data_IF_362270283220
#
_entry.id   IF_362270283220
#
_cell.length_a   1.000
_cell.length_b   1.000
_cell.length_c   1.000
_cell.angle_alpha   90.00
_cell.angle_beta   90.00
_cell.angle_gamma   90.00
#
_symmetry.space_group_name_H-M   'P 1'
#
loop_
_entity.id
_entity.type
_entity.pdbx_description
1 polymer ?
#
# COMPACT_ATOMS: atom_id res chain seq x y z
N UNK A 1 -51.85 -24.08 -11.38
CA UNK A 1 -51.58 -24.26 -9.49
C UNK A 1 -50.73 -23.65 -9.29
N UNK A 2 -49.87 -22.47 -8.69
CA UNK A 2 -49.27 -22.22 -8.22
C UNK A 2 -49.68 -20.62 -7.45
N UNK A 3 -49.00 -20.45 -6.15
CA UNK A 3 -49.32 -19.19 -5.31
C UNK A 3 -48.39 -19.19 -3.96
N UNK A 4 -48.48 -18.01 -3.81
CA UNK A 4 -47.20 -17.52 -2.46
C UNK A 4 -46.32 -17.02 -2.49
N UNK A 5 -46.37 -15.35 -2.66
CA UNK A 5 -45.57 -14.43 -2.07
C UNK A 5 -45.99 -14.03 -1.39
N UNK A 6 -45.85 -13.70 -0.37
CA UNK A 6 -46.34 -12.68 1.08
C UNK A 6 -45.19 -11.79 1.73
N UNK A 7 -45.12 -10.83 1.39
CA UNK A 7 -44.44 -9.48 2.30
C UNK A 7 -45.32 -9.52 3.35
N UNK A 8 -44.70 -8.89 4.47
CA UNK A 8 -45.52 -8.46 5.50
C UNK A 8 -44.63 -7.39 6.46
N UNK A 9 -45.67 -6.57 7.46
CA UNK A 9 -44.80 -5.06 7.29
C UNK A 9 -44.31 -5.32 8.56
N UNK A 10 -43.37 -3.59 8.80
CA UNK A 10 -42.72 -3.20 10.04
C UNK A 10 -44.20 -2.46 11.15
N UNK A 11 -43.65 -2.93 12.30
CA UNK A 11 -44.84 -1.59 13.19
C UNK A 11 -43.66 -1.97 14.31
N UNK A 12 -43.73 -0.34 14.89
CA UNK A 12 -42.43 0.14 15.89
C UNK A 12 -43.61 0.07 17.27
N UNK A 13 -42.82 -0.25 18.33
CA UNK A 13 -43.16 1.00 19.94
C UNK A 13 -42.29 0.48 20.91
N UNK A 14 -42.07 1.62 21.50
CA UNK A 14 -41.41 1.51 22.93
C UNK A 14 -42.47 1.91 24.08
N UNK A 15 -42.31 1.66 25.21
CA UNK A 15 -41.66 2.52 26.46
C UNK A 15 -41.00 1.38 27.50
N UNK A 16 -40.64 1.51 29.11
CA UNK A 16 -41.15 3.44 29.66
C UNK A 16 -42.01 3.05 30.44
N UNK A 17 -41.32 2.48 32.06
CA UNK A 17 -39.90 3.04 32.72
C UNK A 17 -40.35 3.50 34.44
N UNK A 18 -40.16 2.79 35.45
CA UNK A 18 -40.26 2.98 36.94
C UNK A 18 -38.94 2.65 37.41
N UNK A 19 -38.54 3.43 38.44
CA UNK A 19 -38.49 4.20 39.62
C UNK A 19 -38.24 3.58 40.71
N UNK A 20 -37.48 3.99 41.81
CA UNK A 20 -37.10 3.32 43.10
C UNK A 20 -35.94 4.20 43.95
N UNK A 21 -36.18 4.67 44.95
CA UNK A 21 -35.25 5.84 45.40
C UNK A 21 -35.12 5.37 46.72
N UNK A 22 -33.68 5.10 47.43
CA UNK A 22 -33.11 5.54 48.98
C UNK A 22 -32.11 6.16 49.04
N UNK A 23 -31.92 6.39 50.08
CA UNK A 23 -30.89 7.93 50.39
C UNK A 23 -29.84 8.09 51.84
N UNK A 24 -28.71 8.28 51.44
CA UNK A 24 -27.70 8.69 52.41
C UNK A 24 -27.54 8.09 54.22
N UNK A 25 -26.80 8.39 54.54
CA UNK A 25 -25.82 10.16 54.94
C UNK A 25 -24.52 10.42 54.86
N UNK A 26 -23.72 11.17 54.47
CA UNK A 26 -22.68 11.58 55.67
C UNK A 26 -21.42 11.46 55.20
N UNK A 27 -20.25 12.14 55.05
CA UNK A 27 -18.70 11.60 55.82
C UNK A 27 -17.82 12.71 55.28
N UNK A 28 -17.20 13.68 56.43
CA UNK A 28 -16.19 14.62 56.37
C UNK A 28 -14.59 14.34 55.36
N UNK A 29 -14.79 15.59 54.44
CA UNK A 29 -13.57 16.43 54.23
C UNK A 29 -12.07 15.57 54.83
N UNK A 30 -11.06 15.67 53.54
CA UNK A 30 -9.56 15.52 53.43
C UNK A 30 -8.53 15.96 51.95
N UNK A 31 -7.85 16.64 52.49
CA UNK A 31 -6.86 16.68 51.73
C UNK A 31 -6.01 16.12 50.97
N UNK A 32 -5.73 16.51 49.72
CA UNK A 32 -3.87 16.09 48.80
C UNK A 32 -3.92 16.74 47.57
N UNK A 33 -2.97 16.97 46.90
CA UNK A 33 -2.95 17.31 45.73
C UNK A 33 -2.25 16.35 45.15
N UNK A 34 -1.92 15.63 43.46
CA UNK A 34 -1.40 14.92 42.95
C UNK A 34 -1.25 15.65 41.75
N UNK A 35 -0.40 16.40 40.80
CA UNK A 35 -0.51 16.79 39.33
C UNK A 35 0.27 15.23 38.93
N UNK A 36 -0.54 14.84 38.14
CA UNK A 36 -0.11 13.74 37.34
C UNK A 36 0.02 14.08 36.16
N UNK A 37 1.27 14.17 35.78
CA UNK A 37 1.90 14.67 34.58
C UNK A 37 1.80 13.25 33.63
N UNK A 38 1.19 12.94 32.71
CA UNK A 38 0.79 12.43 31.46
C UNK A 38 1.61 12.61 30.74
N UNK A 39 2.93 12.62 30.53
CA UNK A 39 3.96 12.50 29.57
C UNK A 39 3.36 11.92 28.65
N UNK A 40 3.07 12.31 26.86
CA UNK A 40 3.25 11.34 26.09
C UNK A 40 4.05 10.47 25.78
N UNK A 41 3.72 9.15 25.74
CA UNK A 41 4.64 8.05 25.19
C UNK A 41 5.74 8.98 23.91
N UNK A 42 7.36 9.02 23.56
CA UNK A 42 7.54 9.42 23.36
C UNK A 42 7.55 8.67 21.67
N UNK A 43 7.39 9.61 20.78
CA UNK A 43 7.82 8.74 19.07
C UNK A 43 9.16 8.04 19.07
N UNK A 44 9.35 6.67 19.18
CA UNK A 44 10.57 6.35 19.22
C UNK A 44 11.13 7.02 17.79
N UNK A 45 12.97 7.63 17.97
CA UNK A 45 13.58 7.83 16.93
C UNK A 45 13.77 7.43 15.30
N UNK A 46 13.07 5.30 15.75
CA UNK A 46 13.40 4.53 15.19
C UNK A 46 12.06 4.45 13.90
N UNK A 47 11.32 5.27 13.95
CA UNK A 47 10.27 5.26 13.43
C UNK A 47 10.37 6.46 12.12
N UNK A 48 11.51 7.46 12.30
CA UNK A 48 11.43 8.55 11.24
C UNK A 48 11.67 8.21 10.34
N UNK A 49 12.68 7.27 10.06
CA UNK A 49 13.37 6.41 9.05
C UNK A 49 12.34 6.02 7.87
N UNK A 50 11.46 4.93 8.01
CA UNK A 50 10.23 4.95 6.83
C UNK A 50 9.26 5.55 6.07
N UNK A 51 8.92 6.95 6.89
CA UNK A 51 8.07 7.69 5.89
C UNK A 51 8.74 8.51 4.91
N UNK A 52 10.42 8.34 4.92
CA UNK A 52 11.34 8.89 3.80
C UNK A 52 10.77 8.01 2.18
N UNK A 53 10.41 6.69 2.60
CA UNK A 53 9.96 6.04 1.31
C UNK A 53 8.50 6.70 0.58
N UNK A 54 8.97 7.09 -0.61
CA UNK A 54 7.97 7.58 -1.22
C UNK A 54 8.68 7.23 -3.06
N UNK A 55 8.13 7.60 -3.88
CA UNK A 55 7.88 7.55 -5.59
C UNK A 55 8.92 8.72 -5.69
N UNK A 56 10.10 8.32 -6.62
CA UNK A 56 10.87 9.70 -6.80
C UNK A 56 10.15 11.06 -7.50
N UNK A 57 9.99 11.56 -7.04
CA UNK A 57 9.77 12.93 -7.52
C UNK A 57 11.04 14.00 -7.83
N UNK A 58 10.80 14.56 -8.90
CA UNK A 58 11.53 15.11 -9.48
C UNK A 58 11.28 16.76 -9.00
N UNK A 59 12.13 16.69 -8.01
CA UNK A 59 12.88 18.11 -7.80
C UNK A 59 13.86 18.26 -8.62
N UNK A 60 14.18 19.52 -8.59
CA UNK A 60 14.78 20.35 -9.80
C UNK A 60 16.61 19.82 -8.96
N UNK A 61 16.99 18.64 -9.10
CA UNK A 61 18.08 18.49 -9.15
C UNK A 61 19.20 19.06 -9.76
N UNK A 62 20.44 19.73 -9.76
CA UNK A 62 20.95 20.55 -10.90
C UNK A 62 22.03 19.89 -11.23
N UNK A 63 22.14 18.31 -10.90
CA UNK A 63 23.20 17.47 -11.57
C UNK A 63 22.44 16.08 -11.93
N UNK A 64 22.80 15.30 -12.96
CA UNK A 64 21.54 14.18 -13.38
C UNK A 64 21.80 12.97 -12.99
N UNK A 65 21.20 12.13 -12.00
CA UNK A 65 21.25 11.02 -11.93
C UNK A 65 20.38 10.41 -13.18
N UNK A 66 20.10 8.94 -13.55
CA UNK A 66 19.05 8.62 -14.20
C UNK A 66 17.31 8.94 -13.54
N UNK A 67 17.05 9.37 -14.85
CA UNK A 67 15.54 9.55 -14.50
C UNK A 67 14.47 8.65 -13.78
N UNK A 68 14.25 8.67 -12.33
CA UNK A 68 13.43 7.31 -11.55
C UNK A 68 11.95 8.01 -12.01
N UNK A 69 11.82 8.41 -13.01
CA UNK A 69 10.20 8.79 -13.50
C UNK A 69 10.64 8.91 -14.83
N UNK A 70 9.53 7.73 -15.46
CA UNK A 70 9.44 8.33 -16.98
C UNK A 70 8.80 10.00 -17.36
N UNK A 71 9.26 9.72 -18.67
CA UNK A 71 8.67 11.13 -19.28
C UNK A 71 8.03 12.14 -18.76
N UNK A 72 6.29 11.35 -18.91
CA UNK A 72 5.22 11.92 -18.97
C UNK A 72 4.77 11.27 -17.94
N UNK A 73 4.75 11.14 -16.65
CA UNK A 73 5.00 10.34 -15.51
C UNK A 73 4.70 11.94 -14.32
N UNK A 74 3.27 12.12 -14.04
CA UNK A 74 3.15 13.20 -13.16
C UNK A 74 2.77 12.57 -12.02
N UNK A 75 3.75 13.00 -10.65
CA UNK A 75 3.77 12.17 -9.16
C UNK A 75 3.13 13.98 -8.01
N UNK A 76 2.16 13.41 -7.51
CA UNK A 76 1.67 14.56 -6.50
C UNK A 76 1.64 13.95 -5.10
N UNK A 77 0.91 14.26 -4.21
CA UNK A 77 0.52 14.20 -2.75
C UNK A 77 2.26 13.62 -2.48
N UNK A 78 2.87 14.21 -2.49
CA UNK A 78 4.29 14.31 -1.69
C UNK A 78 4.58 12.70 -1.64
N UNK A 79 4.91 12.83 -3.12
CA UNK A 79 5.71 11.50 -3.87
C UNK A 79 4.81 9.91 -3.70
N UNK A 80 3.20 10.15 -3.16
CA UNK A 80 2.32 9.21 -3.09
C UNK A 80 1.31 8.85 -4.06
N UNK A 81 1.25 9.69 -4.87
CA UNK A 81 0.80 9.93 -6.03
C UNK A 81 1.27 9.42 -7.35
N UNK A 82 0.73 8.88 -8.06
CA UNK A 82 1.14 8.48 -9.69
C UNK A 82 0.09 8.63 -10.50
N UNK A 83 0.41 9.39 -11.64
CA UNK A 83 -0.77 9.34 -12.92
C UNK A 83 0.21 9.61 -14.21
N UNK A 84 -0.96 10.34 -15.26
CA UNK A 84 -0.15 10.04 -16.66
C UNK A 84 0.43 8.85 -16.96
N UNK A 85 1.05 9.30 -18.07
CA UNK A 85 1.66 7.70 -19.47
C UNK A 85 3.26 7.36 -18.59
N UNK A 86 3.56 6.49 -18.53
CA UNK A 86 5.18 5.74 -18.20
C UNK A 86 5.14 5.33 -16.29
N UNK A 87 5.99 4.91 -16.13
CA UNK A 87 6.38 4.45 -14.53
C UNK A 87 7.38 4.76 -13.61
N UNK A 88 7.55 4.64 -12.32
CA UNK A 88 8.12 5.45 -11.74
C UNK A 88 8.98 4.23 -10.38
N UNK A 89 10.21 4.44 -10.15
CA UNK A 89 10.66 3.33 -8.78
C UNK A 89 10.64 4.71 -7.58
N UNK A 90 10.09 3.55 -6.52
CA UNK A 90 10.65 4.26 -5.18
C UNK A 90 11.88 4.73 -5.17
N UNK A 91 12.05 5.58 -4.46
CA UNK A 91 13.36 6.12 -3.58
C UNK A 91 14.56 5.42 -2.84
N UNK A 92 14.43 4.08 -2.13
CA UNK A 92 14.62 3.12 -1.37
C UNK A 92 14.81 2.14 -2.23
N UNK A 93 15.77 1.07 -2.45
CA UNK A 93 16.22 0.02 -2.92
C UNK A 93 15.38 -0.95 -1.80
N UNK A 94 15.47 -2.30 -2.47
CA UNK A 94 15.04 -3.57 -1.48
C UNK A 94 16.13 -4.68 -1.07
N UNK A 95 16.87 -3.78 -0.04
CA UNK A 95 18.10 -4.25 0.48
C UNK A 95 17.33 -5.45 1.74
N UNK A 96 16.90 -5.31 2.45
CA UNK A 96 16.52 -5.75 3.48
C UNK A 96 15.82 -7.06 2.96
N UNK A 97 15.95 -8.01 3.77
CA UNK A 97 15.60 -9.79 3.87
C UNK A 97 13.90 -9.73 3.07
N UNK A 98 13.53 -8.72 3.65
CA UNK A 98 11.68 -9.46 3.34
C UNK A 98 11.28 -7.95 3.44
N UNK A 99 10.27 -7.30 2.04
CA UNK A 99 9.70 -6.17 2.26
C UNK A 99 8.43 -6.41 1.94
N UNK A 100 7.62 -5.53 2.73
CA UNK A 100 5.75 -5.08 1.98
C UNK A 100 5.73 -3.66 1.79
N UNK A 101 4.73 -3.40 0.61
CA UNK A 101 4.63 -2.06 0.28
C UNK A 101 3.06 -2.30 -0.38
N UNK A 102 2.42 -1.29 -0.35
CA UNK A 102 1.08 -1.06 -0.83
C UNK A 102 0.64 -0.27 -2.22
N UNK A 103 -0.08 -0.39 -2.93
CA UNK A 103 -0.58 -0.01 -3.75
C UNK A 103 -2.54 0.14 -3.75
N UNK A 104 -3.00 1.31 -3.66
CA UNK A 104 -4.23 1.78 -3.74
C UNK A 104 -4.87 2.42 -5.13
N UNK A 105 -5.27 1.49 -6.22
CA UNK A 105 -5.78 1.77 -6.83
C UNK A 105 -7.32 2.92 -6.86
N UNK A 106 -6.29 3.98 -7.11
CA UNK A 106 -7.82 5.31 -6.98
C UNK A 106 -8.25 5.81 -8.41
N UNK A 107 -8.27 5.63 -9.63
CA UNK A 107 -8.52 4.90 -10.48
C UNK A 107 -7.92 3.84 -11.84
N UNK A 108 -8.81 3.28 -11.92
CA UNK A 108 -8.30 1.75 -13.13
C UNK A 108 -7.38 2.26 -14.60
N UNK A 109 -7.43 1.79 -15.71
CA UNK A 109 -6.94 1.79 -16.80
C UNK A 109 -6.02 0.90 -17.05
N UNK A 110 -4.84 1.59 -17.83
CA UNK A 110 -3.32 1.06 -17.99
C UNK A 110 -2.40 0.93 -16.44
N UNK A 111 -2.39 -0.23 -15.93
CA UNK A 111 -1.42 0.19 -14.53
C UNK A 111 -0.49 -1.42 -14.28
N UNK A 112 0.56 -1.19 -13.54
CA UNK A 112 1.23 -2.29 -13.18
C UNK A 112 2.21 -1.92 -12.13
N UNK A 113 2.62 -2.58 -11.18
CA UNK A 113 3.21 -2.74 -9.90
C UNK A 113 4.03 -4.28 -9.69
N UNK A 114 4.93 -3.54 -8.86
CA UNK A 114 5.59 -5.19 -8.48
C UNK A 114 7.14 -4.60 -8.21
N UNK A 115 8.46 -4.78 -8.93
CA UNK A 115 9.98 -4.56 -8.71
C UNK A 115 10.62 -4.33 -9.91
N UNK A 116 12.07 -3.51 -9.82
CA UNK A 116 12.26 -3.42 -10.80
C UNK A 116 13.64 -3.08 -10.95
N UNK A 117 14.80 -2.98 -11.97
CA UNK A 117 15.70 -2.57 -11.41
C UNK A 117 16.50 -1.12 -12.15
N UNK A 118 17.04 -0.15 -11.55
CA UNK A 118 17.48 1.18 -12.07
C UNK A 118 17.36 1.03 -13.60
N UNK A 119 17.61 -0.20 -14.39
CA UNK A 119 18.04 -0.19 -15.93
C UNK A 119 16.62 -0.33 -16.68
N UNK A 120 15.56 -0.09 -16.34
CA UNK A 120 14.16 -0.37 -16.18
C UNK A 120 14.03 0.79 -17.24
N UNK A 121 13.50 0.42 -18.74
CA UNK A 121 12.73 1.81 -19.29
C UNK A 121 11.51 1.94 -18.68
N UNK A 122 10.98 3.39 -18.33
CA UNK A 122 10.62 3.95 -17.27
C UNK A 122 9.56 4.55 -18.41
N UNK A 123 9.96 4.68 -19.38
CA UNK A 123 9.01 5.20 -20.49
C UNK A 123 8.10 3.87 -21.28
N UNK A 124 8.33 2.63 -21.26
CA UNK A 124 7.65 1.55 -21.94
C UNK A 124 6.65 0.98 -20.76
N UNK A 125 5.51 1.30 -21.48
CA UNK A 125 3.76 0.29 -20.88
C UNK A 125 3.59 -0.40 -21.75
N UNK A 126 3.23 -1.48 -21.57
CA UNK A 126 3.17 -2.20 -20.01
C UNK A 126 4.65 -2.43 -20.11
N UNK A 127 5.50 -2.40 -18.61
CA UNK A 127 6.25 -3.37 -18.48
C UNK A 127 6.31 -4.68 -18.11
N UNK A 128 7.56 -5.30 -17.76
CA UNK A 128 7.84 -6.96 -17.79
C UNK A 128 8.07 -7.35 -18.35
N UNK A 129 8.38 -6.62 -20.58
CA UNK A 129 8.89 -6.45 -21.02
C UNK A 129 10.40 -7.26 -21.55
N UNK A 130 11.37 -7.08 -20.47
CA UNK A 130 12.57 -7.08 -20.48
C UNK A 130 13.02 -7.94 -19.10
N UNK A 131 14.05 -7.91 -19.43
CA UNK A 131 15.01 -8.77 -17.59
C UNK A 131 15.17 -7.46 -16.85
N UNK A 132 14.93 -6.40 -16.72
CA UNK A 132 14.72 -5.32 -15.85
C UNK A 132 13.63 -4.91 -14.57
N UNK A 133 12.20 -5.63 -15.01
CA UNK A 133 11.15 -5.43 -14.80
C UNK A 133 10.36 -7.00 -14.40
N UNK A 134 9.61 -6.78 -13.48
CA UNK A 134 8.81 -8.18 -12.77
C UNK A 134 7.88 -7.63 -12.09
N UNK A 135 6.65 -7.92 -13.10
CA UNK A 135 5.23 -6.95 -12.63
C UNK A 135 4.08 -7.27 -12.86
N UNK A 136 3.28 -7.06 -12.10
CA UNK A 136 1.71 -7.41 -11.87
C UNK A 136 1.30 -6.51 -12.66
N UNK A 137 0.51 -6.55 -13.80
CA UNK A 137 -0.26 -5.80 -14.92
C UNK A 137 -1.92 -5.52 -14.41
N UNK A 138 -2.58 -4.77 -14.95
CA UNK A 138 -3.89 -4.36 -14.82
C UNK A 138 -4.89 -5.47 -15.04
N UNK A 139 -4.43 -6.22 -15.60
CA UNK A 139 -5.20 -7.89 -16.64
C UNK A 139 -5.00 -8.91 -15.60
N UNK A 140 -4.82 -8.74 -14.19
CA UNK A 140 -3.98 -9.56 -13.37
C UNK A 140 -2.89 -10.22 -13.59
N UNK A 141 -2.47 -10.02 -14.36
CA UNK A 141 -1.13 -11.04 -15.27
C UNK A 141 0.40 -10.39 -14.46
N UNK A 142 0.95 -11.71 -14.42
CA UNK A 142 2.57 -11.10 -13.55
C UNK A 142 3.27 -11.59 -14.93
N UNK A 143 4.46 -10.35 -15.07
CA UNK A 143 5.24 -10.46 -16.34
C UNK A 143 6.46 -10.27 -16.12
N UNK A 144 7.44 -11.14 -16.44
CA UNK A 144 8.92 -10.90 -16.57
C UNK A 144 9.77 -11.33 -17.73
N UNK A 145 10.70 -10.74 -18.83
CA UNK A 145 11.02 -11.17 -19.69
C UNK A 145 10.11 -11.37 -20.79
N UNK A 146 9.05 -10.64 -21.13
CA UNK A 146 7.93 -10.57 -21.95
C UNK A 146 7.17 -12.02 -21.74
N UNK A 147 7.24 -12.60 -20.56
CA UNK A 147 6.84 -14.09 -20.06
C UNK A 147 6.03 -13.57 -19.02
N UNK A 148 4.50 -14.70 -19.35
CA UNK A 148 3.36 -14.79 -18.39
C UNK A 148 4.42 -15.67 -17.27
N UNK A 149 4.73 -15.29 -15.76
CA UNK A 149 5.32 -15.76 -15.05
C UNK A 149 3.73 -16.77 -13.70
N UNK A 150 2.96 -15.81 -14.08
CA UNK A 150 1.92 -16.41 -13.09
C UNK A 150 0.56 -14.98 -13.47
N UNK A 151 -0.65 -15.32 -12.90
CA UNK A 151 -1.92 -14.39 -12.93
C UNK A 151 -3.09 -14.94 -11.89
N UNK A 152 -3.56 -13.74 -11.48
CA UNK A 152 -4.41 -13.82 -10.50
C UNK A 152 -5.82 -14.58 -10.93
N UNK A 153 -6.38 -15.46 -9.83
CA UNK A 153 -7.84 -15.70 -10.59
C UNK A 153 -8.42 -14.87 -11.00
N UNK A 154 -9.30 -15.15 -12.12
CA UNK A 154 -10.46 -14.52 -12.95
C UNK A 154 -11.54 -13.34 -12.15
N UNK A 155 -11.30 -13.94 -10.90
CA UNK A 155 -12.58 -13.79 -9.80
C UNK A 155 -12.21 -12.77 -8.89
N UNK A 156 -10.93 -12.16 -8.85
CA UNK A 156 -10.36 -11.25 -7.90
C UNK A 156 -8.99 -10.73 -8.84
N UNK A 157 -9.52 -9.87 -9.73
CA UNK A 157 -8.88 -9.52 -10.70
C UNK A 157 -8.67 -7.72 -10.21
N UNK A 158 -7.89 -6.70 -9.72
CA UNK A 158 -8.18 -5.72 -8.79
C UNK A 158 -8.70 -4.78 -9.53
N UNK A 159 -9.85 -3.78 -8.53
CA UNK A 159 -10.70 -3.38 -9.22
C UNK A 159 -10.64 -1.74 -8.50
N UNK A 160 -11.04 -0.38 -9.02
CA UNK A 160 -10.71 0.66 -8.59
C UNK A 160 -11.55 0.56 -7.16
N UNK A 161 -10.34 1.21 -6.12
CA UNK A 161 -11.00 1.42 -4.71
C UNK A 161 -9.88 -0.08 -4.09
N UNK A 162 -9.53 -0.97 -4.41
CA UNK A 162 -8.98 -1.83 -4.16
C UNK A 162 -7.55 -1.34 -3.54
N UNK A 163 -6.95 -2.30 -2.29
CA UNK A 163 -5.55 -2.34 -1.59
C UNK A 163 -4.75 -3.31 -2.53
N UNK A 164 -3.43 -3.25 -3.11
CA UNK A 164 -2.82 -4.42 -3.90
C UNK A 164 -1.64 -4.12 -2.85
N UNK A 165 -1.07 -5.41 -1.91
CA UNK A 165 0.09 -5.30 -1.64
C UNK A 165 0.65 -6.12 -1.81
N UNK A 166 2.38 -6.35 -2.22
CA UNK A 166 3.69 -6.59 -2.20
C UNK A 166 4.59 -6.85 -1.58
N UNK A 167 4.58 -8.49 -1.30
CA UNK A 167 5.85 -8.88 -0.67
C UNK A 167 7.11 -9.05 -1.01
N UNK A 168 8.14 -9.14 -0.97
CA UNK A 168 9.09 -9.37 -1.95
C UNK A 168 10.28 -9.88 -0.87
N UNK A 169 11.26 -10.66 -1.06
CA UNK A 169 12.12 -11.58 -0.30
C UNK A 169 13.63 -11.78 -0.87
N UNK A 170 13.64 -11.03 -2.00
CA UNK A 170 15.06 -11.41 -2.84
C UNK A 170 15.04 -12.64 -3.88
N UNK A 171 14.18 -13.32 -3.35
CA UNK A 171 13.70 -14.50 -4.35
C UNK A 171 12.43 -14.81 -5.18
N UNK A 172 11.55 -14.13 -4.71
CA UNK A 172 9.95 -13.85 -5.48
C UNK A 172 9.39 -12.98 -4.83
N UNK A 173 8.77 -12.33 -5.66
CA UNK A 173 7.63 -11.37 -5.11
C UNK A 173 6.16 -12.15 -4.91
N UNK A 174 5.25 -11.90 -3.82
CA UNK A 174 3.91 -12.97 -4.00
C UNK A 174 3.20 -11.21 -4.07
N UNK A 175 1.65 -11.41 -3.88
CA UNK A 175 0.50 -10.60 -4.14
C UNK A 175 -0.44 -10.91 -3.34
N UNK A 176 -0.54 -9.73 -2.59
CA UNK A 176 -2.24 -9.55 -1.66
C UNK A 176 -2.95 -8.63 -2.36
N UNK A 177 -4.47 -8.71 -2.06
CA UNK A 177 -5.38 -8.26 -2.65
C UNK A 177 -6.12 -7.44 -1.55
N UNK A 178 -6.73 -6.19 -0.66
CA UNK A 178 -7.35 -6.30 0.08
C UNK A 178 -6.94 -6.92 1.71
N UNK A 179 -5.61 -7.27 1.41
CA UNK A 179 -5.21 -7.66 2.46
C UNK A 179 -5.05 -9.51 2.65
N UNK A 180 -5.36 -10.14 1.74
CA UNK A 180 -5.71 -11.47 1.22
C UNK A 180 -4.35 -12.07 0.28
N UNK A 181 -3.93 -12.73 0.81
CA UNK A 181 -2.97 -13.23 -0.02
C UNK A 181 -3.18 -13.96 -1.02
N UNK A 182 -3.07 -13.82 -2.57
CA UNK A 182 -3.33 -14.24 -3.86
C UNK A 182 -2.74 -15.58 -3.91
N UNK A 183 -1.67 -16.30 -3.35
CA UNK A 183 -0.80 -17.24 -3.53
C UNK A 183 -0.29 -17.02 -4.89
N UNK A 184 0.09 -15.99 -5.72
CA UNK A 184 0.54 -15.52 -6.95
C UNK A 184 2.11 -14.92 -6.95
N UNK A 185 2.74 -16.15 -6.26
CA UNK A 185 4.61 -15.89 -6.17
C UNK A 185 4.78 -15.79 -8.12
N UNK A 186 5.87 -15.08 -8.01
CA UNK A 186 6.66 -14.71 -9.21
C UNK A 186 8.30 -14.56 -8.84
N UNK A 187 9.13 -14.89 -9.72
CA UNK A 187 10.57 -14.75 -9.71
C UNK A 187 11.31 -14.68 -11.00
N UNK A 188 12.76 -14.54 -10.75
CA UNK A 188 13.01 -14.67 -11.99
C UNK A 188 14.41 -13.08 -12.74
N UNK A 189 13.59 -11.70 -11.70
CA UNK A 189 14.44 -10.78 -11.75
C UNK A 189 15.96 -10.78 -10.86
N UNK A 190 16.86 -9.95 -11.39
CA UNK A 190 18.37 -9.71 -10.62
C UNK A 190 18.74 -9.04 -10.09
N UNK A 191 19.56 -8.97 -9.19
CA UNK A 191 20.31 -7.12 -9.00
C UNK A 191 19.52 -6.87 -8.21
N UNK A 192 20.27 -5.45 -7.77
CA UNK A 192 19.51 -4.53 -6.61
C UNK A 192 18.12 -3.76 -7.22
N UNK A 193 16.69 -4.44 -6.65
CA UNK A 193 15.75 -3.88 -7.04
C UNK A 193 14.79 -2.88 -6.62
N UNK A 194 13.90 -2.15 -6.65
CA UNK A 194 13.52 -1.75 -5.77
C UNK A 194 11.59 -1.67 -6.19
N UNK A 195 10.64 -1.13 -5.44
CA UNK A 195 9.33 -1.23 -5.97
C UNK A 195 9.53 -0.27 -7.23
N UNK A 196 8.47 -0.32 -8.08
CA UNK A 196 8.12 0.19 -9.65
C UNK A 196 6.65 0.12 -9.56
N UNK A 197 6.08 0.76 -9.79
CA UNK A 197 4.73 1.45 -10.33
C UNK A 197 4.55 1.81 -11.66
N UNK A 198 3.98 1.75 -12.88
CA UNK A 198 3.39 2.40 -14.18
C UNK A 198 1.95 2.35 -14.03
N UNK A 199 1.76 3.56 -15.27
CA UNK A 199 0.68 4.01 -15.49
C UNK A 199 0.45 4.62 -16.66
N UNK A 200 -1.05 4.36 -17.27
CA UNK A 200 -1.35 4.90 -18.35
C UNK A 200 -3.11 5.19 -18.90
N UNK A 201 -3.49 5.07 -19.64
CA UNK A 201 -5.26 5.63 -19.99
C UNK A 201 -5.73 5.87 -18.84
N UNK A 202 -5.08 7.14 -18.49
CA UNK A 202 -6.14 7.79 -17.31
C UNK A 202 -5.95 7.07 -15.94
N UNK A 203 -5.28 6.06 -15.61
CA UNK A 203 -4.94 5.34 -14.00
C UNK A 203 -4.20 5.81 -13.28
N UNK A 204 -4.92 6.00 -11.73
CA UNK A 204 -4.51 6.49 -10.87
C UNK A 204 -3.77 5.63 -9.76
N UNK A 205 -2.28 5.99 -9.38
CA UNK A 205 -2.38 4.76 -8.05
C UNK A 205 -1.73 5.62 -7.00
N UNK A 206 -2.74 5.61 -5.67
CA UNK A 206 -1.41 5.85 -4.62
C UNK A 206 -0.71 4.78 -3.79
N UNK A 207 0.53 5.21 -3.42
CA UNK A 207 1.36 3.92 -3.01
C UNK A 207 1.39 4.20 -1.59
N UNK A 208 1.74 3.18 -0.75
CA UNK A 208 2.16 3.39 0.62
C UNK A 208 2.63 2.31 1.25
N UNK A 209 4.15 3.20 1.42
CA UNK A 209 5.60 2.38 1.99
C UNK A 209 5.98 2.19 3.55
N UNK A 210 4.73 2.88 4.73
CA UNK A 210 4.73 3.03 5.94
C UNK A 210 3.44 2.56 6.13
N UNK A 211 2.75 2.48 7.27
CA UNK A 211 1.19 3.09 7.82
C UNK A 211 0.17 2.51 6.91
N UNK A 212 0.54 1.02 6.36
CA UNK A 212 -0.60 0.16 5.74
C UNK A 212 -2.24 0.34 5.99
N UNK A 213 -2.50 0.13 4.48
CA UNK A 213 -4.11 -0.27 4.97
C UNK A 213 -4.43 -1.76 5.61
N UNK A 214 -3.59 -2.88 5.08
CA UNK A 214 -3.57 -4.35 6.06
C UNK A 214 -2.23 -4.30 6.60
N UNK A 215 -2.25 -5.14 7.45
CA UNK A 215 -1.39 -5.44 8.44
C UNK A 215 -0.26 -6.33 7.54
N UNK A 216 0.82 -5.82 7.52
CA UNK A 216 1.97 -6.46 7.12
C UNK A 216 1.98 -8.09 6.95
N UNK A 217 2.46 -9.23 6.09
CA UNK A 217 2.41 -10.51 6.32
C UNK A 217 3.65 -10.82 7.56
N UNK A 218 3.35 -11.76 8.14
CA UNK A 218 4.29 -12.41 8.95
C UNK A 218 5.83 -12.05 8.44
N UNK A 219 6.56 -11.62 9.57
CA UNK A 219 7.77 -11.23 8.92
C UNK A 219 8.65 -10.50 7.89
N UNK A 220 7.71 -10.08 7.06
CA UNK A 220 7.55 -8.95 6.17
C UNK A 220 7.05 -7.04 6.65
N UNK A 221 8.34 -6.40 6.37
CA UNK A 221 8.22 -5.50 6.97
C UNK A 221 8.12 -4.42 5.89
N UNK A 222 8.00 -3.23 6.71
CA UNK A 222 8.18 -1.79 5.24
C UNK A 222 9.61 -1.84 5.00
N UNK A 223 9.56 -0.57 3.99
CA UNK A 223 11.05 -0.50 3.84
C UNK A 223 11.86 0.47 4.40
N UNK A 224 12.63 0.11 4.84
CA UNK A 224 13.94 0.34 5.31
C UNK A 224 14.64 1.04 4.95
N UNK A 225 14.97 2.67 5.72
CA UNK A 225 15.79 3.49 4.59
C UNK A 225 17.44 3.53 5.35
N UNK A 226 18.30 3.40 4.60
CA UNK A 226 19.76 3.04 5.32
C UNK A 226 20.01 4.71 5.57
N UNK A 227 20.47 5.16 6.57
CA UNK A 227 20.74 6.66 7.13
C UNK A 227 22.30 6.10 6.61
N UNK A 228 22.98 7.48 5.99
CA UNK A 228 23.85 7.19 5.62
C UNK A 228 24.29 8.34 7.09
N UNK A 229 24.83 7.96 8.11
CA UNK A 229 26.03 8.32 9.10
C UNK A 229 27.23 8.96 8.15
N UNK A 230 27.02 9.96 7.97
CA UNK A 230 28.37 11.00 8.46
C UNK A 230 29.17 11.32 9.52
#
# INVERSE_FOLDING_TARGET
SFTGAALSRRTSTCPGGDVGVSVSPVGRAGSEGRAVDRSKPGVSRQDRTSALCQLFTREAALQTPPSLAGTDVVIVKSGRRICGTGGCLANAPLHQNKSYFEFKIQSTGVWGIGVATQKVNLNQVPMGRDTNSLVLRSDGSVYHNNEEKNRLPANSLPQEGDIVGVTYDHVELNLYLNGKNMHCPASGIRGTVYPVVYVDDSAILDCQFSDFYHTAPPGFEKILFEQQIF
#
